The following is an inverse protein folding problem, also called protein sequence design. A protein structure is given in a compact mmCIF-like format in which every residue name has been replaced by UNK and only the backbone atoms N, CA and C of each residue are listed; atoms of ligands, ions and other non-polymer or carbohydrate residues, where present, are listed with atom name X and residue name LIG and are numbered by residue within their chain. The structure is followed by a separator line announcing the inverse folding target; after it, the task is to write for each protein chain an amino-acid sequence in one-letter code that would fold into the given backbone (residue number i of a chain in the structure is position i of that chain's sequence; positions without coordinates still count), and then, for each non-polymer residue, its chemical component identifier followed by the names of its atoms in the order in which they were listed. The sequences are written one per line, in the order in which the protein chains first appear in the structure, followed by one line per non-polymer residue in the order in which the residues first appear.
data_IF_980970907080
#
_entry.id   IF_980970907080
#
_cell.length_a   1.000
_cell.length_b   1.000
_cell.length_c   1.000
_cell.angle_alpha   90.00
_cell.angle_beta   90.00
_cell.angle_gamma   90.00
#
_symmetry.space_group_name_H-M   'P 1'
#
loop_
_entity.id
_entity.type
_entity.pdbx_description
1 polymer ?
#
# COMPACT_ATOMS: atom_id res chain seq x y z
N UNK A 1 17.58 18.21 8.06
CA UNK A 1 17.63 17.52 6.91
C UNK A 1 18.62 18.16 5.76
N UNK A 2 19.03 17.54 5.04
CA UNK A 2 19.96 18.68 4.24
C UNK A 2 19.80 18.09 2.80
N UNK A 3 19.63 18.50 1.90
CA UNK A 3 19.40 17.98 0.21
C UNK A 3 18.27 17.67 -0.25
N UNK A 4 18.42 17.42 -1.26
CA UNK A 4 17.22 17.30 -1.97
C UNK A 4 16.30 15.77 -1.80
N UNK A 5 15.09 16.05 -1.97
CA UNK A 5 14.63 14.28 -1.66
C UNK A 5 14.92 13.28 -2.49
N UNK A 6 15.07 12.15 -2.83
CA UNK A 6 15.00 11.10 -3.63
C UNK A 6 13.51 10.66 -3.89
N UNK A 7 12.92 10.85 -3.46
CA UNK A 7 11.63 10.26 -3.54
C UNK A 7 10.26 10.87 -2.83
N UNK A 8 8.60 10.60 -3.16
CA UNK A 8 7.87 11.28 -2.17
C UNK A 8 7.21 10.06 -2.00
N UNK A 9 6.36 9.53 -1.48
CA UNK A 9 5.40 8.57 -1.38
C UNK A 9 4.10 9.44 -0.49
N UNK A 10 2.74 9.77 -1.13
CA UNK A 10 1.66 10.17 -0.98
C UNK A 10 0.91 9.18 -0.26
N UNK A 11 0.52 8.77 1.02
CA UNK A 11 -0.27 7.35 1.12
C UNK A 11 -1.12 7.86 3.04
N UNK A 12 -1.11 6.82 2.84
CA UNK A 12 -2.20 6.90 4.20
C UNK A 12 -4.14 6.63 4.01
N UNK A 13 -5.07 7.75 4.56
CA UNK A 13 -6.18 7.67 4.24
C UNK A 13 -6.50 7.32 2.95
N UNK A 14 -6.53 7.74 1.77
CA UNK A 14 -6.94 7.84 0.46
C UNK A 14 -6.76 8.76 -0.60
N UNK A 15 -5.34 9.07 -0.69
CA UNK A 15 -4.22 9.89 -1.77
C UNK A 15 -5.51 9.96 -2.74
N UNK A 16 -5.95 9.17 -3.43
CA UNK A 16 -6.62 9.16 -4.25
C UNK A 16 -7.98 9.53 -4.70
N UNK A 17 -8.99 10.07 -3.12
CA UNK A 17 -9.87 10.97 -3.13
C UNK A 17 -10.05 12.16 -3.55
N UNK A 18 -8.47 12.92 -3.16
CA UNK A 18 -7.93 14.54 -3.47
C UNK A 18 -8.17 14.39 -5.57
N UNK A 19 -8.43 15.48 -5.93
CA UNK A 19 -7.91 15.92 -6.66
C UNK A 19 -6.33 15.66 -8.02
N UNK A 20 -6.37 15.44 -9.24
CA UNK A 20 -4.84 15.28 -9.49
C UNK A 20 -3.94 16.73 -9.21
N UNK A 21 -4.60 18.31 -9.54
CA UNK A 21 -4.03 19.28 -9.13
C UNK A 21 -3.73 19.21 -7.61
N UNK A 22 -4.49 19.10 -6.82
CA UNK A 22 -4.06 18.75 -5.41
C UNK A 22 -2.89 17.51 -5.11
N UNK A 23 -2.66 16.50 -5.64
CA UNK A 23 -1.52 15.79 -5.36
C UNK A 23 -0.69 16.19 -6.44
N UNK A 24 -0.46 16.53 -7.37
CA UNK A 24 0.78 17.60 -8.42
C UNK A 24 1.19 18.76 -7.94
N UNK A 25 0.44 19.74 -7.20
CA UNK A 25 0.96 20.71 -6.35
C UNK A 25 1.57 20.17 -4.98
N UNK A 26 1.63 19.15 -4.73
CA UNK A 26 2.65 18.47 -3.63
C UNK A 26 4.15 17.95 -4.12
N UNK A 27 3.45 17.15 -5.52
CA UNK A 27 5.11 16.80 -5.87
C UNK A 27 5.61 17.86 -6.47
N UNK A 28 5.14 19.10 -7.06
CA UNK A 28 5.71 20.04 -7.46
C UNK A 28 6.36 20.34 -6.28
N UNK A 29 5.94 20.91 -4.94
CA UNK A 29 6.57 21.36 -3.94
C UNK A 29 7.38 20.82 -3.40
N UNK A 30 7.40 19.44 -3.48
CA UNK A 30 8.45 18.42 -2.93
C UNK A 30 9.67 18.58 -4.32
N UNK A 31 9.20 17.99 -5.01
CA UNK A 31 10.14 18.53 -6.20
C UNK A 31 11.30 17.13 -6.34
N UNK A 32 10.55 16.01 -5.90
CA UNK A 32 11.34 14.62 -6.21
C UNK A 32 11.03 13.72 -7.46
N UNK A 33 12.49 13.40 -7.30
CA UNK A 33 12.23 12.17 -9.18
C UNK A 33 11.40 11.03 -9.07
N UNK A 34 11.09 10.35 -8.12
CA UNK A 34 10.84 8.82 -8.07
C UNK A 34 9.81 9.39 -6.86
N UNK A 35 8.14 9.57 -7.90
CA UNK A 35 6.80 9.74 -6.85
C UNK A 35 6.10 8.68 -6.82
N UNK A 36 5.46 8.33 -5.37
CA UNK A 36 4.68 7.17 -5.27
C UNK A 36 3.62 7.63 -4.68
N UNK A 37 1.78 7.49 -5.14
CA UNK A 37 0.45 7.74 -4.94
C UNK A 37 0.22 6.75 -4.44
N UNK A 38 -0.59 6.33 -3.05
CA UNK A 38 -1.32 5.42 -3.17
C UNK A 38 -3.26 5.26 -3.76
N UNK A 39 -3.85 4.25 -4.03
CA UNK A 39 -5.10 4.57 -4.96
C UNK A 39 -5.86 3.15 -3.99
N UNK A 40 -7.19 3.46 -4.56
CA UNK A 40 -8.32 2.46 -4.17
C UNK A 40 -8.70 2.05 -5.74
N UNK A 41 -9.31 0.80 -5.65
CA UNK A 41 -9.92 0.35 -7.08
C UNK A 41 -11.08 1.13 -7.57
N UNK A 42 -11.75 1.78 -6.74
CA UNK A 42 -13.15 2.39 -7.18
C UNK A 42 -12.86 3.81 -7.01
N UNK A 43 -11.85 4.50 -6.72
CA UNK A 43 -11.53 6.17 -7.23
C UNK A 43 -10.61 6.36 -8.41
N UNK A 44 -10.03 5.19 -9.19
CA UNK A 44 -8.64 4.94 -10.54
C UNK A 44 -9.48 5.45 -11.87
N UNK A 45 -9.92 6.99 -11.69
CA UNK A 45 -10.57 6.88 -13.17
C UNK A 45 -9.53 7.72 -14.23
N UNK A 46 -9.97 7.47 -15.48
CA UNK A 46 -8.88 7.21 -16.18
C UNK A 46 -8.07 8.50 -16.50
N UNK A 47 -9.01 9.75 -16.38
CA UNK A 47 -8.71 11.43 -16.45
C UNK A 47 -7.87 11.75 -14.83
N UNK A 48 -8.03 11.27 -14.18
CA UNK A 48 -6.97 10.87 -13.00
C UNK A 48 -5.63 10.68 -12.59
N UNK A 49 -5.86 9.08 -13.54
CA UNK A 49 -4.44 8.55 -13.91
C UNK A 49 -3.79 9.00 -15.16
N UNK A 50 -4.32 9.80 -16.21
CA UNK A 50 -3.55 10.16 -17.00
C UNK A 50 -3.12 11.36 -16.24
N UNK A 51 -3.78 12.47 -15.76
CA UNK A 51 -3.28 13.95 -15.20
C UNK A 51 -1.64 13.22 -14.41
N UNK A 52 -2.08 12.37 -13.75
CA UNK A 52 -0.77 11.99 -12.77
C UNK A 52 0.20 11.70 -13.17
N UNK A 53 0.04 10.66 -14.42
CA UNK A 53 1.15 10.18 -15.66
C UNK A 53 2.14 11.27 -15.91
N UNK A 54 1.26 12.50 -16.42
CA UNK A 54 1.76 13.57 -17.54
C UNK A 54 2.21 14.79 -16.40
N UNK A 55 2.18 14.58 -14.87
CA UNK A 55 2.87 15.53 -13.60
C UNK A 55 3.67 14.79 -13.35
N UNK A 56 4.18 13.60 -13.99
CA UNK A 56 5.46 13.02 -12.93
C UNK A 56 5.66 11.93 -12.09
N UNK A 57 4.32 11.57 -12.21
CA UNK A 57 3.82 10.53 -10.99
C UNK A 57 4.68 9.18 -11.47
N UNK A 58 5.58 8.62 -10.82
CA UNK A 58 6.69 7.16 -11.45
C UNK A 58 5.52 6.13 -10.84
N UNK A 59 4.70 5.56 -9.69
CA UNK A 59 4.07 4.61 -9.27
C UNK A 59 2.76 5.32 -9.04
N UNK A 60 1.73 4.16 -9.07
CA UNK A 60 0.65 3.90 -8.06
C UNK A 60 0.82 2.69 -7.35
N UNK A 61 0.14 2.79 -6.15
CA UNK A 61 0.12 1.77 -5.12
C UNK A 61 -1.36 1.24 -4.77
N UNK A 62 -1.95 0.56 -5.56
CA UNK A 62 -3.12 0.05 -5.43
C UNK A 62 -3.86 -1.00 -4.44
N UNK A 63 -4.64 -0.51 -3.54
CA UNK A 63 -4.52 -1.54 -2.16
C UNK A 63 -6.07 -2.24 -2.78
N UNK A 64 -5.62 -3.30 -3.06
CA UNK A 64 -6.59 -3.81 -3.63
C UNK A 64 -7.37 -5.23 -2.42
N UNK A 65 -6.19 -5.47 -1.21
CA UNK A 65 -5.90 -6.31 -0.54
C UNK A 65 -7.04 -7.43 -0.11
N UNK A 66 -7.97 -7.98 -1.12
CA UNK A 66 -8.60 -9.04 -1.61
C UNK A 66 -9.30 -8.95 -2.76
N UNK A 67 -9.28 -9.57 -3.45
CA UNK A 67 -10.45 -9.67 -4.72
C UNK A 67 -11.84 -10.72 -4.41
N UNK A 68 -11.60 -11.61 -3.24
CA UNK A 68 -13.10 -11.97 -2.88
C UNK A 68 -14.02 -11.34 -2.10
N UNK A 69 -15.03 -11.65 -2.42
CA UNK A 69 -15.82 -10.61 -1.78
C UNK A 69 -16.16 -10.62 -0.44
N UNK A 70 -16.24 -11.34 0.20
CA UNK A 70 -16.48 -11.26 1.61
C UNK A 70 -14.99 -11.18 2.38
N UNK A 71 -14.38 -10.73 2.10
CA UNK A 71 -12.97 -10.91 2.53
C UNK A 71 -13.15 -9.34 2.64
N UNK A 72 -13.04 -8.54 0.97
CA UNK A 72 -13.20 -6.89 0.67
C UNK A 72 -14.05 -6.36 2.11
N UNK A 73 -15.60 -6.98 1.77
CA UNK A 73 -16.85 -6.84 3.56
C UNK A 73 -16.36 -6.77 5.02
N UNK A 74 -15.04 -7.48 4.76
CA UNK A 74 -14.60 -7.47 6.13
C UNK A 74 -13.59 -6.24 6.67
N UNK A 75 -13.00 -6.34 5.55
CA UNK A 75 -12.11 -4.82 5.83
C UNK A 75 -12.63 -3.68 5.42
N UNK A 76 -13.72 -3.63 5.31
CA UNK A 76 -14.82 -2.33 5.24
C UNK A 76 -14.75 -1.92 3.59
N UNK A 77 -14.28 -2.19 2.90
CA UNK A 77 -13.96 -1.98 1.60
C UNK A 77 -14.98 -1.97 1.08
N UNK A 78 -15.60 -0.79 -0.11
CA UNK A 78 -16.48 -1.00 -1.20
C UNK A 78 -16.15 -2.18 -2.15
N UNK A 79 -17.12 -3.18 -2.54
CA UNK A 79 -17.00 -4.14 -3.14
C UNK A 79 -17.13 -3.99 -4.69
N UNK A 80 -15.73 -3.12 -4.95
CA UNK A 80 -15.55 -2.82 -6.42
C UNK A 80 -14.93 -3.71 -7.17
N UNK A 81 -14.64 -4.60 -8.04
CA UNK A 81 -13.94 -5.55 -8.87
C UNK A 81 -12.77 -4.97 -9.22
N UNK A 82 -11.22 -5.23 -8.99
CA UNK A 82 -9.97 -4.59 -8.96
C UNK A 82 -9.47 -4.89 -10.20
N UNK A 83 -9.99 -5.66 -10.82
CA UNK A 83 -9.43 -6.51 -12.56
C UNK A 83 -9.68 -5.06 -13.27
N UNK A 84 -10.77 -4.32 -13.46
CA UNK A 84 -10.78 -3.23 -14.49
C UNK A 84 -9.64 -1.56 -14.05
N UNK A 85 -9.75 -1.55 -12.47
CA UNK A 85 -8.24 -0.61 -12.25
C UNK A 85 -7.61 -1.39 -12.51
N UNK A 86 -7.09 -2.79 -12.56
CA UNK A 86 -5.45 -3.25 -12.71
C UNK A 86 -5.09 -2.47 -13.87
N UNK A 87 -5.74 -3.11 -15.29
CA UNK A 87 -5.79 -2.83 -16.32
C UNK A 87 -5.76 -1.64 -16.40
N UNK A 88 -6.52 -0.91 -16.28
CA UNK A 88 -5.96 0.54 -16.17
C UNK A 88 -4.35 1.24 -15.54
N UNK A 89 -4.07 0.97 -14.45
CA UNK A 89 -2.64 1.08 -14.46
C UNK A 89 -1.57 0.33 -15.41
N UNK A 90 -1.80 -1.19 -15.69
CA UNK A 90 -0.97 -1.81 -16.39
C UNK A 90 -1.20 -0.70 -18.23
N UNK A 91 -2.06 -0.02 -18.68
CA UNK A 91 -2.38 0.66 -19.67
C UNK A 91 -1.58 2.18 -19.51
N UNK A 92 -1.00 2.64 -18.43
CA UNK A 92 -1.21 4.16 -17.94
C UNK A 92 -0.04 4.75 -18.44
N UNK A 93 1.13 4.04 -18.61
CA UNK A 93 1.88 4.50 -18.97
C UNK A 93 3.30 4.92 -17.54
N UNK A 94 2.70 4.43 -16.87
CA UNK A 94 3.71 4.51 -16.11
C UNK A 94 5.00 3.92 -15.66
N UNK A 95 5.85 4.88 -14.90
CA UNK A 95 7.11 3.61 -14.90
C UNK A 95 7.11 2.17 -13.57
N UNK A 96 5.99 2.22 -13.42
CA UNK A 96 5.75 1.23 -12.66
C UNK A 96 4.01 1.00 -11.88
N UNK A 97 3.46 -0.26 -11.39
CA UNK A 97 2.71 -0.05 -10.02
C UNK A 97 2.68 -0.95 -9.67
N UNK A 98 1.88 -0.88 -8.29
CA UNK A 98 1.78 -2.15 -7.32
C UNK A 98 0.42 -2.77 -6.69
N UNK A 99 0.41 -3.75 -6.65
CA UNK A 99 -0.66 -4.26 -5.94
C UNK A 99 -1.32 -4.78 -4.27
N UNK A 100 -1.98 -4.51 -3.65
CA UNK A 100 -1.36 -4.90 -1.90
C UNK A 100 -2.39 -5.63 -2.04
N UNK A 101 -1.95 -6.85 -1.04
CA UNK A 101 -2.54 -8.17 -0.57
C UNK A 101 -2.65 -8.41 0.82
N UNK A 102 -3.64 -8.35 1.38
CA UNK A 102 -3.80 -8.82 2.51
C UNK A 102 -4.37 -10.00 2.96
N UNK A 103 -3.22 -10.78 3.82
CA UNK A 103 -3.52 -11.96 3.90
C UNK A 103 -3.78 -12.06 5.72
N UNK A 104 -4.14 -13.58 6.51
CA UNK A 104 -4.10 -13.83 7.47
C UNK A 104 -5.71 -13.38 7.76
N UNK A 105 -6.87 -13.47 6.51
CA UNK A 105 -8.11 -12.42 7.49
C UNK A 105 -9.09 -13.34 8.09
N UNK A 106 -9.92 -13.07 9.10
CA UNK A 106 -10.70 -13.98 9.96
C UNK A 106 -11.09 -14.85 9.08
N UNK A 107 -11.34 -15.74 9.11
CA UNK A 107 -11.54 -17.48 8.20
C UNK A 107 -11.30 -17.21 7.24
N UNK A 108 -10.26 -16.93 6.87
CA UNK A 108 -9.24 -17.09 5.50
C UNK A 108 -9.04 -18.53 5.37
N UNK A 109 -9.29 -19.10 4.41
CA UNK A 109 -8.31 -20.44 3.80
C UNK A 109 -7.55 -20.22 3.16
N UNK A 110 -6.46 -20.94 2.89
CA UNK A 110 -5.42 -21.08 2.14
C UNK A 110 -5.91 -21.48 0.26
N UNK A 111 -7.43 -22.00 0.01
CA UNK A 111 -7.67 -21.33 -0.93
C UNK A 111 -8.34 -20.52 -1.26
N UNK A 112 -8.70 -19.86 -0.89
CA UNK A 112 -9.06 -18.39 -0.47
C UNK A 112 -7.92 -17.14 -0.92
N UNK A 113 -6.86 -17.30 -0.44
CA UNK A 113 -5.31 -16.61 -0.30
C UNK A 113 -4.87 -16.68 -2.17
N UNK A 114 -5.24 -18.04 -2.22
CA UNK A 114 -4.54 -18.63 -3.66
C UNK A 114 -5.44 -17.83 -4.68
N UNK A 115 -6.67 -18.22 -4.46
CA UNK A 115 -7.39 -17.71 -5.61
C UNK A 115 -6.96 -16.02 -5.26
N UNK A 116 -7.18 -15.32 -4.87
CA UNK A 116 -6.60 -13.77 -4.50
C UNK A 116 -5.44 -13.39 -5.15
N UNK A 117 -4.39 -14.35 -4.58
CA UNK A 117 -2.99 -14.03 -5.53
C UNK A 117 -3.31 -14.43 -7.14
N UNK A 118 -3.82 -15.53 -7.36
CA UNK A 118 -3.63 -16.14 -8.65
C UNK A 118 -4.76 -14.82 -9.86
N UNK A 119 -5.70 -14.24 -8.91
CA UNK A 119 -6.56 -13.05 -9.64
C UNK A 119 -5.28 -12.55 -9.69
N UNK A 120 -4.33 -11.88 -8.99
CA UNK A 120 -3.95 -10.14 -8.97
C UNK A 120 -2.65 -10.69 -10.23
N UNK A 121 -2.19 -11.90 -9.93
CA UNK A 121 -1.28 -12.15 -10.92
C UNK A 121 -1.28 -12.70 -12.55
N UNK A 122 -2.96 -12.82 -12.66
CA UNK A 122 -3.06 -13.21 -13.99
C UNK A 122 -2.93 -11.59 -15.19
N UNK A 123 -2.92 -10.65 -14.02
CA UNK A 123 -2.68 -9.21 -14.69
C UNK A 123 -1.43 -8.72 -14.79
N UNK A 124 -0.19 -9.78 -14.42
CA UNK A 124 0.97 -9.67 -14.49
C UNK A 124 1.82 -8.03 -13.57
N UNK A 125 1.16 -7.91 -12.57
CA UNK A 125 1.75 -6.57 -11.40
C UNK A 125 3.40 -6.95 -11.76
N UNK A 126 4.02 -5.88 -11.65
CA UNK A 126 5.37 -5.84 -11.58
C UNK A 126 5.92 -5.43 -10.52
N UNK A 127 4.86 -5.41 -9.52
CA UNK A 127 5.71 -5.53 -7.76
C UNK A 127 4.04 -5.64 -7.45
N UNK A 128 4.03 -6.64 -5.96
CA UNK A 128 3.29 -6.77 -5.33
C UNK A 128 3.07 -6.31 -4.16
N UNK A 129 2.72 -6.28 -2.53
CA UNK A 129 2.73 -5.63 -1.78
C UNK A 129 1.78 -6.94 -0.79
N UNK A 130 2.64 -7.59 0.22
CA UNK A 130 1.89 -8.35 1.14
C UNK A 130 2.15 -8.16 2.59
N UNK A 131 0.85 -7.76 3.14
CA UNK A 131 0.35 -7.46 4.30
C UNK A 131 -0.49 -8.76 5.23
N UNK A 132 -0.01 -9.11 6.05
CA UNK A 132 -0.24 -9.89 7.15
C UNK A 132 -1.59 -8.50 8.52
N UNK A 133 -2.92 -9.49 8.22
CA UNK A 133 -3.63 -8.69 8.96
C UNK A 133 -2.85 -8.12 10.38
N UNK A 134 -2.64 -6.83 10.33
CA UNK A 134 -2.68 -6.35 12.01
C UNK A 134 -3.86 -5.85 12.32
N UNK A 135 -3.81 -6.40 13.86
CA UNK A 135 -4.96 -5.40 14.84
C UNK A 135 -4.51 -4.62 15.66
N UNK A 136 -4.73 -3.36 14.79
CA UNK A 136 -4.49 -2.01 15.60
C UNK A 136 -5.47 -1.74 17.10
N UNK A 137 -5.11 -1.09 17.82
CA UNK A 137 -5.90 -0.07 18.61
C UNK A 137 -7.13 0.51 17.92
N UNK A 138 -8.10 0.85 18.10
CA UNK A 138 -9.00 1.34 18.09
C UNK A 138 -10.09 1.11 16.77
N UNK A 139 -9.58 -0.05 16.32
CA UNK A 139 -10.15 -0.49 14.93
C UNK A 139 -11.46 -1.22 15.01
N UNK A 140 -11.87 -1.74 14.03
CA UNK A 140 -13.30 -2.33 14.07
C UNK A 140 -13.01 -3.64 14.38
N UNK A 141 -11.16 -4.57 14.04
CA UNK A 141 -11.20 -5.49 14.67
C UNK A 141 -10.66 -6.18 15.71
N UNK A 142 -10.27 -4.68 16.32
CA UNK A 142 -9.90 -5.00 17.72
C UNK A 142 -11.20 -5.26 18.41
N UNK A 143 -12.16 -4.26 18.53
CA UNK A 143 -13.90 -4.24 18.83
C UNK A 143 -14.16 -5.59 18.88
N UNK A 144 -13.98 -6.48 17.82
CA UNK A 144 -14.49 -7.87 17.87
C UNK A 144 -13.87 -8.99 18.45
N UNK A 145 -12.08 -8.73 18.37
CA UNK A 145 -11.46 -9.27 19.13
C UNK A 145 -11.51 -9.31 20.70
N UNK A 146 -11.69 -7.84 21.42
CA UNK A 146 -11.89 -7.50 22.85
C UNK A 146 -13.48 -8.28 22.99
N UNK A 147 -14.46 -8.47 22.05
CA UNK A 147 -15.83 -9.48 22.48
C UNK A 147 -15.59 -10.94 22.33
N UNK A 148 -14.63 -11.18 22.11
CA UNK A 148 -13.80 -13.09 22.02
C UNK A 148 -14.33 -13.56 20.27
N UNK A 149 -13.77 -12.34 19.59
CA UNK A 149 -13.85 -13.30 18.17
C UNK A 149 -12.63 -13.46 18.36
N UNK A 150 -12.19 -14.39 17.82
CA UNK A 150 -10.69 -15.19 17.27
C UNK A 150 -10.87 -14.32 15.88
N UNK A 151 -9.59 -13.44 15.51
CA UNK A 151 -9.39 -12.34 14.27
C UNK A 151 -7.53 -13.11 13.95
N UNK A 152 -6.97 -13.36 14.30
CA UNK A 152 -5.91 -13.53 13.95
C UNK A 152 -6.06 -15.14 13.77
N UNK A 153 -5.44 -16.07 12.80
CA UNK A 153 -4.87 -17.45 12.45
C UNK A 153 -4.09 -17.69 13.45
N UNK A 154 -4.00 -18.84 13.19
CA UNK A 154 -2.86 -20.09 14.35
C UNK A 154 -1.84 -19.31 13.70
N UNK A 155 -0.55 -19.41 14.23
CA UNK A 155 1.14 -19.21 13.45
C UNK A 155 1.34 -19.64 12.95
N UNK A 156 0.79 -21.15 12.43
CA UNK A 156 1.48 -22.20 11.90
C UNK A 156 0.66 -21.85 10.99
N UNK A 157 -0.77 -21.82 10.86
CA UNK A 157 -1.51 -21.80 10.04
C UNK A 157 -0.80 -20.42 8.88
N UNK A 158 -0.98 -18.96 9.71
CA UNK A 158 -0.25 -17.55 9.32
C UNK A 158 1.09 -17.78 8.51
N UNK A 159 1.92 -18.41 9.22
CA UNK A 159 3.22 -18.84 8.24
C UNK A 159 2.92 -19.79 7.21
N UNK A 160 2.16 -21.04 7.31
CA UNK A 160 2.31 -21.94 6.01
C UNK A 160 0.94 -20.99 5.13
N UNK A 161 0.46 -20.22 5.18
CA UNK A 161 0.08 -18.90 4.20
C UNK A 161 0.84 -17.90 4.15
N UNK A 162 1.81 -17.34 4.27
CA UNK A 162 3.34 -16.78 4.00
C UNK A 162 3.67 -17.37 3.00
N UNK A 163 4.71 -18.55 3.27
CA UNK A 163 5.23 -19.66 2.80
C UNK A 163 5.00 -19.96 1.29
N UNK A 164 3.16 -19.99 1.26
CA UNK A 164 3.00 -20.13 0.07
C UNK A 164 3.19 -18.72 -0.73
N UNK A 165 2.53 -18.06 -0.60
CA UNK A 165 2.78 -16.38 -0.96
C UNK A 165 3.92 -16.32 -1.57
N UNK A 166 5.12 -17.06 -0.79
CA UNK A 166 6.57 -15.81 -1.43
C UNK A 166 6.55 -17.10 -2.78
N UNK A 167 6.80 -18.31 -2.20
CA UNK A 167 7.03 -19.19 -3.33
C UNK A 167 6.27 -19.00 -4.42
N UNK A 168 4.71 -19.12 -4.57
CA UNK A 168 4.00 -18.48 -5.86
C UNK A 168 4.25 -17.29 -6.49
N UNK A 169 5.10 -16.44 -5.41
CA UNK A 169 5.31 -14.71 -6.39
C UNK A 169 6.96 -15.13 -7.10
N UNK A 170 7.84 -15.53 -6.18
CA UNK A 170 9.11 -15.61 -6.67
C UNK A 170 8.68 -16.84 -7.67
N UNK A 171 7.15 -18.05 -7.87
CA UNK A 171 7.51 -18.36 -9.13
C UNK A 171 7.31 -17.48 -10.33
N UNK A 172 6.37 -16.26 -9.92
CA UNK A 172 5.88 -15.91 -10.72
C UNK A 172 7.10 -14.61 -11.31
N UNK A 173 8.47 -14.71 -10.73
CA UNK A 173 9.77 -13.72 -11.19
C UNK A 173 9.01 -12.29 -10.55
N UNK A 174 8.36 -12.59 -9.20
CA UNK A 174 8.99 -11.54 -8.46
C UNK A 174 9.71 -11.50 -7.13
N UNK A 175 10.61 -10.91 -7.06
CA UNK A 175 11.67 -11.23 -6.13
C UNK A 175 11.41 -10.53 -5.10
N UNK A 176 11.61 -10.65 -3.59
CA UNK A 176 11.28 -10.27 -2.39
C UNK A 176 12.68 -9.75 -1.96
N UNK A 177 12.48 -8.04 -1.91
CA UNK A 177 12.93 -7.14 -2.13
C UNK A 177 13.48 -6.67 -0.07
N UNK A 178 12.25 -6.82 0.29
CA UNK A 178 12.24 -6.05 2.08
C UNK A 178 10.88 -7.15 2.29
N UNK A 179 11.21 -7.26 3.99
CA UNK A 179 9.98 -7.90 4.66
C UNK A 179 8.18 -8.40 3.41
N UNK A 180 7.41 -6.94 3.32
CA UNK A 180 6.42 -6.94 2.68
C UNK A 180 6.24 -6.91 0.85
N UNK A 181 7.33 -6.45 0.51
CA UNK A 181 7.18 -6.34 -1.13
C UNK A 181 8.09 -7.13 -2.03
N UNK A 182 7.32 -7.50 -3.15
CA UNK A 182 8.54 -8.21 -4.25
C UNK A 182 7.90 -7.54 -5.79
N UNK A 183 9.43 -7.75 -6.48
CA UNK A 183 9.00 -6.64 -7.74
C UNK A 183 9.51 -7.98 -8.63
N UNK A 184 9.82 -6.97 -9.96
CA UNK A 184 10.10 -7.93 -10.83
C UNK A 184 11.58 -6.74 -11.26
N UNK A 185 12.53 -6.76 -11.95
CA UNK A 185 14.03 -6.42 -11.88
C UNK A 185 13.35 -5.00 -12.41
N UNK A 186 13.80 -4.25 -11.74
CA UNK A 186 13.70 -2.57 -12.06
C UNK A 186 12.33 -1.95 -11.46
N UNK A 187 11.75 -3.01 -10.85
CA UNK A 187 10.10 -2.06 -10.25
C UNK A 187 10.25 -1.99 -8.59
N UNK A 188 11.53 -2.02 -8.37
CA UNK A 188 11.68 -2.17 -6.44
C UNK A 188 11.01 -0.92 -5.92
N UNK A 189 10.38 -0.47 -5.19
CA UNK A 189 10.31 0.75 -4.73
C UNK A 189 11.03 1.44 -4.04
N UNK A 190 11.89 2.68 -4.56
CA UNK A 190 13.40 2.94 -3.88
C UNK A 190 12.51 3.68 -2.83
N UNK A 191 11.45 4.20 -1.98
CA UNK A 191 10.77 4.93 -0.94
C UNK A 191 10.95 3.19 0.14
N UNK A 192 9.95 2.29 -0.56
CA UNK A 192 9.74 1.17 0.16
C UNK A 192 11.11 0.72 0.99
N UNK A 193 12.07 0.57 -0.06
CA UNK A 193 13.68 0.65 0.30
C UNK A 193 14.06 1.11 1.52
N UNK A 194 13.87 2.41 1.69
CA UNK A 194 14.83 3.04 2.64
C UNK A 194 14.36 3.17 4.24
N UNK A 195 12.87 2.50 4.23
CA UNK A 195 12.62 2.06 5.93
C UNK A 195 13.72 0.95 6.07
N UNK A 196 13.82 -0.06 5.29
CA UNK A 196 14.69 -1.08 5.81
C UNK A 196 16.10 -0.69 5.74
N UNK A 197 16.81 0.19 4.71
CA UNK A 197 17.90 0.87 5.12
C UNK A 197 18.41 1.48 5.96
N UNK A 198 17.46 1.67 6.96
CA UNK A 198 17.06 2.51 8.36
C UNK A 198 17.80 4.39 7.40
N UNK A 199 17.67 4.48 6.22
CA UNK A 199 17.74 5.79 5.82
C UNK A 199 16.66 6.99 6.66
N UNK A 200 17.13 8.27 6.88
CA UNK A 200 16.23 9.14 7.60
C UNK A 200 15.07 9.58 6.34
N UNK A 201 13.97 10.19 7.14
CA UNK A 201 12.52 10.55 6.05
C UNK A 201 11.79 11.79 7.14
N UNK A 202 11.06 12.56 6.38
CA UNK A 202 10.21 14.00 6.87
C UNK A 202 9.01 12.97 6.89
N UNK A 203 8.27 13.35 7.45
CA UNK A 203 7.17 13.36 7.36
C UNK A 203 5.96 14.28 7.81
N UNK A 204 5.10 14.51 6.88
CA UNK A 204 3.86 15.60 6.60
C UNK A 204 2.60 15.34 6.93
N UNK A 205 1.77 15.78 7.52
CA UNK A 205 0.42 15.78 7.60
C UNK A 205 0.30 15.28 8.73
N UNK A 206 -1.41 15.03 9.16
CA UNK A 206 -1.79 14.37 10.42
C UNK A 206 -1.18 12.98 10.52
N UNK A 207 -0.50 12.00 12.03
CA UNK A 207 -0.12 11.30 12.43
C UNK A 207 0.63 10.30 11.21
N UNK A 208 1.73 11.35 10.30
CA UNK A 208 2.71 11.19 9.80
C UNK A 208 3.68 10.48 10.74
N UNK A 209 4.32 9.25 10.60
CA UNK A 209 5.44 9.12 11.20
C UNK A 209 6.40 9.40 10.84
N UNK A 210 7.86 10.09 11.43
CA UNK A 210 9.22 10.99 10.55
C UNK A 210 10.48 9.68 11.46
N UNK A 211 11.94 9.66 10.48
CA UNK A 211 12.65 9.32 10.92
C UNK A 211 14.06 10.26 10.69
N UNK A 212 14.42 10.83 11.71
CA UNK A 212 15.66 12.11 11.41
C UNK A 212 17.24 11.17 11.36
N UNK A 213 17.79 12.10 10.99
CA UNK A 213 19.47 11.64 10.72
C UNK A 213 19.77 11.39 11.68
N UNK A 214 19.46 12.12 13.30
CA UNK A 214 20.27 11.82 14.44
C UNK A 214 19.40 10.80 14.76
N UNK A 215 18.89 9.68 14.90
CA UNK A 215 17.94 8.46 14.92
C UNK A 215 16.43 8.58 15.94
N UNK A 216 16.43 9.87 15.74
CA UNK A 216 14.96 10.57 16.65
C UNK A 216 13.74 9.56 15.56
N UNK A 217 12.60 9.27 16.26
CA UNK A 217 11.67 8.88 15.44
C UNK A 217 10.27 10.01 15.99
N UNK A 218 9.75 10.16 15.54
CA UNK A 218 8.33 11.26 16.01
C UNK A 218 6.94 10.54 15.30
N UNK A 219 5.79 10.83 15.88
CA UNK A 219 4.59 11.09 14.48
C UNK A 219 3.88 12.50 15.21
N UNK A 220 3.40 12.56 14.02
CA UNK A 220 2.71 13.80 13.87
C UNK A 220 1.12 13.76 14.87
N UNK A 221 0.62 14.95 15.01
CA UNK A 221 -0.55 15.10 16.20
C UNK A 221 -1.47 14.11 14.81
N UNK A 222 -2.75 13.82 15.37
CA UNK A 222 -4.12 13.40 14.81
C UNK A 222 -4.55 14.42 14.75
N UNK A 223 -5.62 14.08 13.41
CA UNK A 223 -6.15 14.77 12.99
C UNK A 223 -7.54 16.21 13.47
N UNK A 224 -7.21 15.43 14.80
CA UNK A 224 -8.23 16.58 15.53
C UNK A 224 -7.02 17.50 15.98
N UNK A 225 -5.74 17.08 16.61
CA UNK A 225 -4.84 17.61 16.96
C UNK A 225 -3.99 18.65 15.98
N UNK A 226 -4.11 18.31 14.87
CA UNK A 226 -3.18 18.90 13.76
C UNK A 226 -4.19 20.18 13.35
N UNK A 227 -5.68 20.09 13.18
CA UNK A 227 -6.43 21.40 12.83
C UNK A 227 -6.41 22.09 14.49
N UNK A 228 -5.65 21.50 15.04
CA UNK A 228 -5.59 22.65 16.47
C UNK A 228 -4.07 23.42 16.63
N UNK A 229 -3.53 22.67 15.51
CA UNK A 229 -1.78 23.30 14.93
C UNK A 229 -1.00 22.14 16.71
N UNK A 230 -1.79 21.47 16.79
CA UNK A 230 -0.58 20.56 17.57
C UNK A 230 0.55 19.50 16.65
N UNK A 231 1.46 19.86 17.03
CA UNK A 231 2.92 19.45 16.31
C UNK A 231 2.64 17.53 16.99
#
# INVERSE_FOLDING_TARGET
FTGDPATLYIGGGTPSRLSADTLLGLVETVGAPDVTVEANPEDLEPEWLEALVAGGVSRVSLGVQSTVPRFARRLGRAHVPAGPAIERLRGSGLDSWSVDLIFGLPGQTLADLVADLEALLAHEPPHVSLYGLTIEPGTGFARLEARGREMEPDADVWRSMYDHLVERLEAAGLHRYEVSNFARNGHRSAHNALYWQGAPYLAVGPGAHGFAPDGRRWVNASWAGWRRGEE
#
